data_IF_398301505094
#
_entry.id   IF_398301505094
#
_cell.length_a   1.000
_cell.length_b   1.000
_cell.length_c   1.000
_cell.angle_alpha   90.00
_cell.angle_beta   90.00
_cell.angle_gamma   90.00
#
_symmetry.space_group_name_H-M   'P 1'
#
loop_
_entity.id
_entity.type
_entity.pdbx_description
1 polymer ?
#
# COMPACT_ATOMS: atom_id res chain seq x y z
N UNK A 1 9.14 26.78 26.32
CA UNK A 1 8.30 25.00 25.22
C UNK A 1 9.09 25.09 24.02
N UNK A 2 9.97 24.49 23.48
CA UNK A 2 10.21 24.44 22.41
C UNK A 2 9.15 24.47 21.49
N UNK A 3 8.78 25.08 20.04
CA UNK A 3 7.87 25.27 19.01
C UNK A 3 8.22 23.70 18.25
N UNK A 4 6.94 22.70 18.07
CA UNK A 4 7.04 21.65 17.62
C UNK A 4 7.16 22.07 15.81
N UNK A 5 8.07 20.86 15.71
CA UNK A 5 8.56 20.65 14.37
C UNK A 5 8.71 19.33 13.59
N UNK A 6 7.63 19.21 12.86
CA UNK A 6 7.10 17.99 12.25
C UNK A 6 7.38 17.79 10.92
N UNK A 7 8.05 16.78 10.68
CA UNK A 7 8.13 16.90 9.06
C UNK A 7 7.34 15.40 8.44
N UNK A 8 6.63 15.74 7.31
CA UNK A 8 6.07 14.89 6.23
C UNK A 8 6.87 14.80 5.37
N UNK A 9 7.54 13.43 5.42
CA UNK A 9 8.41 12.46 4.59
C UNK A 9 7.51 12.16 3.28
N UNK A 10 7.61 11.99 1.87
CA UNK A 10 6.58 11.38 1.08
C UNK A 10 7.78 10.59 -0.71
N UNK A 11 7.88 9.87 -0.52
CA UNK A 11 8.78 9.47 -2.00
C UNK A 11 8.03 9.82 -3.14
N UNK A 12 8.79 10.33 -4.01
CA UNK A 12 8.25 11.08 -5.36
C UNK A 12 7.69 9.20 -6.30
N UNK A 13 6.60 9.34 -7.05
CA UNK A 13 6.36 8.30 -7.54
C UNK A 13 6.62 6.94 -6.89
N UNK A 14 6.97 6.43 -5.78
CA UNK A 14 7.55 5.29 -4.99
C UNK A 14 7.67 4.06 -5.88
N UNK A 15 6.51 3.46 -6.28
CA UNK A 15 6.92 2.31 -7.13
C UNK A 15 7.83 2.41 -8.61
N UNK A 16 7.27 3.26 -9.46
CA UNK A 16 7.26 3.20 -10.54
C UNK A 16 9.31 3.74 -10.59
N UNK A 17 9.39 5.06 -9.51
CA UNK A 17 10.87 5.43 -9.36
C UNK A 17 11.53 4.48 -8.96
N UNK A 18 11.12 3.49 -8.33
CA UNK A 18 12.33 2.07 -8.27
C UNK A 18 12.59 0.97 -9.02
N UNK A 19 11.13 1.52 -10.19
CA UNK A 19 11.33 0.65 -11.20
C UNK A 19 12.35 1.51 -12.40
N UNK A 20 12.46 2.49 -12.51
CA UNK A 20 13.13 3.73 -13.00
C UNK A 20 14.46 3.54 -12.71
N UNK A 21 14.72 3.32 -11.56
CA UNK A 21 16.13 3.26 -10.55
C UNK A 21 16.46 1.87 -11.39
N UNK A 22 16.13 0.60 -11.27
CA UNK A 22 16.91 -0.69 -11.59
C UNK A 22 16.71 -0.53 -12.80
N UNK A 23 15.77 -0.24 -13.90
CA UNK A 23 15.55 0.27 -15.34
C UNK A 23 16.29 1.00 -15.72
N UNK A 24 17.15 1.44 -16.05
CA UNK A 24 17.79 2.35 -16.36
C UNK A 24 17.16 3.17 -18.05
N UNK A 25 16.75 1.86 -18.86
CA UNK A 25 15.91 1.99 -19.88
C UNK A 25 14.61 2.13 -20.05
N UNK A 26 13.96 2.79 -18.91
CA UNK A 26 12.86 3.61 -18.75
C UNK A 26 12.85 4.77 -17.52
N UNK A 27 14.06 4.84 -17.91
CA UNK A 27 13.73 6.52 -17.11
C UNK A 27 13.63 7.47 -18.43
N UNK A 28 12.80 8.65 -18.02
CA UNK A 28 12.01 9.34 -18.73
C UNK A 28 11.06 8.92 -20.09
N UNK A 29 10.55 7.77 -19.60
CA UNK A 29 9.25 6.88 -20.16
C UNK A 29 8.29 7.06 -19.58
N UNK A 30 6.98 7.03 -19.72
CA UNK A 30 5.94 6.65 -19.04
C UNK A 30 6.06 5.00 -18.47
N UNK A 31 5.76 5.05 -17.16
CA UNK A 31 5.64 3.69 -16.61
C UNK A 31 4.69 3.59 -15.35
N UNK A 32 3.90 2.60 -15.51
CA UNK A 32 2.21 2.44 -14.97
C UNK A 32 2.92 1.03 -14.01
N UNK A 33 2.54 1.13 -12.66
CA UNK A 33 2.95 -0.27 -11.67
C UNK A 33 1.68 -0.24 -11.49
N UNK A 34 0.68 -1.74 -11.55
CA UNK A 34 -0.40 -1.78 -11.29
C UNK A 34 -0.89 -3.36 -11.43
N UNK A 35 -1.86 -3.97 -10.60
CA UNK A 35 -2.24 -5.09 -10.67
C UNK A 35 -2.71 -5.61 -12.22
N UNK A 36 -2.17 -6.02 -13.19
CA UNK A 36 -2.29 -6.65 -13.98
C UNK A 36 -1.58 -5.77 -15.14
N UNK A 37 -1.89 -6.23 -17.29
CA UNK A 37 -1.66 -5.44 -17.87
C UNK A 37 -2.28 -4.35 -18.21
N UNK A 38 -2.45 -3.96 -19.46
CA UNK A 38 -3.22 -2.58 -20.04
C UNK A 38 -5.17 -3.07 -20.43
N UNK A 39 -4.98 -4.77 -20.67
CA UNK A 39 -6.56 -4.97 -20.90
C UNK A 39 -7.15 -5.63 -19.49
N UNK A 40 -6.66 -5.95 -18.49
CA UNK A 40 -6.36 -6.54 -17.00
C UNK A 40 -7.47 -5.99 -16.30
N UNK A 41 -8.59 -6.24 -15.51
CA UNK A 41 -9.29 -5.32 -14.57
C UNK A 41 -8.40 -4.70 -13.39
N UNK A 42 -7.12 -4.77 -13.12
CA UNK A 42 -6.28 -4.33 -12.56
C UNK A 42 -6.64 -2.55 -12.51
N UNK A 43 -6.09 -1.88 -10.88
CA UNK A 43 -5.36 -0.34 -11.14
C UNK A 43 -4.25 -0.01 -10.71
N UNK A 44 -4.41 1.14 -11.23
CA UNK A 44 -3.02 1.76 -11.08
C UNK A 44 -2.50 2.33 -9.82
N UNK A 45 -1.27 1.51 -9.29
CA UNK A 45 -1.33 1.00 -7.97
C UNK A 45 0.09 2.78 -7.64
N UNK A 46 0.95 2.83 -8.81
CA UNK A 46 1.76 3.94 -8.91
C UNK A 46 1.92 3.98 -10.52
N UNK A 47 1.76 5.41 -10.90
CA UNK A 47 2.23 6.12 -12.03
C UNK A 47 3.46 7.07 -12.00
N UNK A 48 4.32 7.01 -13.06
CA UNK A 48 5.69 7.91 -13.06
C UNK A 48 4.98 9.43 -13.23
N UNK A 49 5.94 10.41 -13.23
CA UNK A 49 5.66 12.04 -13.54
C UNK A 49 5.37 11.64 -15.18
N UNK A 50 6.06 10.87 -16.13
CA UNK A 50 5.87 11.19 -17.40
C UNK A 50 4.77 11.03 -17.61
N UNK A 51 4.16 9.76 -17.30
CA UNK A 51 2.82 9.02 -17.14
C UNK A 51 1.83 10.02 -16.78
N UNK A 52 1.95 10.34 -15.61
CA UNK A 52 1.21 11.74 -14.75
C UNK A 52 0.63 12.68 -15.95
N UNK A 53 1.83 13.17 -17.02
CA UNK A 53 1.41 14.26 -17.56
C UNK A 53 0.29 13.77 -18.93
N UNK A 54 0.18 12.35 -18.94
CA UNK A 54 -1.10 12.33 -19.56
C UNK A 54 -2.57 11.84 -18.97
N UNK A 55 -2.65 12.39 -17.16
CA UNK A 55 -3.52 12.55 -16.44
C UNK A 55 -3.53 11.25 -16.06
N UNK A 56 -2.78 10.37 -15.88
CA UNK A 56 -2.83 9.05 -15.46
C UNK A 56 -2.84 9.00 -13.82
N UNK A 57 -3.51 8.65 -12.92
CA UNK A 57 -3.31 9.04 -11.66
C UNK A 57 -3.19 7.15 -10.56
N UNK A 58 -2.91 7.08 -9.19
CA UNK A 58 -2.91 6.47 -8.74
C UNK A 58 -4.58 5.59 -8.52
N UNK A 59 -4.94 4.71 -8.49
CA UNK A 59 -6.49 4.22 -8.36
C UNK A 59 -6.98 4.32 -9.76
N UNK A 60 -6.98 4.62 -10.61
CA UNK A 60 -7.65 4.78 -12.35
C UNK A 60 -7.36 3.62 -12.72
N UNK A 61 -8.59 3.12 -13.32
CA UNK A 61 -8.85 1.33 -13.88
C UNK A 61 -7.13 1.08 -14.46
N UNK A 62 -6.76 0.16 -14.99
CA UNK A 62 -5.69 0.21 -15.83
C UNK A 62 -5.87 -0.04 -17.71
N UNK A 63 -6.88 -0.20 -18.09
CA UNK A 63 -7.71 0.23 -19.21
C UNK A 63 -7.59 1.73 -19.38
N UNK A 64 -8.41 2.41 -18.45
CA UNK A 64 -8.41 4.51 -19.06
C UNK A 64 -7.27 4.20 -18.72
N UNK A 65 -6.04 3.99 -18.09
CA UNK A 65 -4.62 4.43 -17.96
C UNK A 65 -3.99 4.50 -19.59
N UNK A 66 -3.98 2.92 -19.80
CA UNK A 66 -3.69 3.02 -21.65
C UNK A 66 -4.26 3.86 -22.57
N UNK A 67 -5.63 3.88 -22.13
CA UNK A 67 -6.59 4.48 -23.27
C UNK A 67 -5.58 6.00 -23.26
N UNK A 68 -5.28 7.04 -21.54
CA UNK A 68 -4.90 8.03 -21.85
C UNK A 68 -3.46 7.91 -22.23
N UNK A 69 -2.68 6.88 -21.68
CA UNK A 69 -1.24 7.03 -22.51
C UNK A 69 -0.90 5.64 -23.01
N UNK A 70 -1.14 5.27 -24.54
CA UNK A 70 -0.71 4.17 -25.11
C UNK A 70 0.67 3.55 -24.90
N UNK A 71 1.43 4.33 -25.61
CA UNK A 71 2.95 4.02 -24.99
C UNK A 71 3.53 4.05 -23.82
N UNK A 72 2.64 3.96 -22.75
CA UNK A 72 3.29 3.36 -21.52
C UNK A 72 3.47 1.84 -21.04
N UNK A 73 4.74 2.00 -20.16
CA UNK A 73 4.94 0.51 -20.41
C UNK A 73 4.36 0.21 -18.69
N UNK A 74 3.40 -1.14 -18.88
CA UNK A 74 2.72 -1.71 -17.78
C UNK A 74 3.67 -2.84 -17.00
N UNK A 75 3.76 -2.44 -15.82
CA UNK A 75 4.66 -3.08 -14.54
C UNK A 75 4.25 -3.63 -13.96
N UNK A 76 3.79 -5.25 -13.56
CA UNK A 76 3.39 -5.83 -12.36
C UNK A 76 3.92 -5.10 -11.07
N UNK A 77 2.47 -5.03 -9.76
CA UNK A 77 3.85 -4.90 -8.47
C UNK A 77 4.65 -6.17 -8.13
N UNK A 78 5.92 -5.96 -7.45
CA UNK A 78 6.97 -6.08 -6.75
C UNK A 78 6.69 -6.08 -5.37
N UNK A 79 5.67 -6.67 -4.91
CA UNK A 79 5.55 -5.95 -3.36
C UNK A 79 6.32 -6.49 -2.05
N UNK A 80 7.48 -7.49 -2.53
CA UNK A 80 8.66 -7.65 -1.77
C UNK A 80 9.83 -6.66 -2.36
N UNK A 81 10.57 -6.04 -3.47
CA UNK A 81 10.91 -5.32 -3.58
C UNK A 81 10.66 -3.92 -3.28
N UNK A 82 9.56 -3.32 -3.11
CA UNK A 82 9.00 -2.41 -3.25
C UNK A 82 9.11 -2.12 -1.42
N UNK A 83 8.83 -2.87 -0.36
CA UNK A 83 9.09 -3.63 1.04
C UNK A 83 10.47 -3.35 1.27
N UNK A 84 11.55 -4.00 0.78
CA UNK A 84 12.72 -4.30 1.39
C UNK A 84 13.43 -2.62 0.95
N UNK A 85 12.78 -1.78 -0.50
CA UNK A 85 13.40 -0.14 -0.25
C UNK A 85 12.46 0.63 0.77
N UNK A 86 11.38 0.34 1.06
CA UNK A 86 10.51 1.25 2.11
C UNK A 86 11.07 1.00 3.43
N UNK A 87 11.71 -0.10 3.86
CA UNK A 87 12.50 -0.72 5.09
C UNK A 87 13.73 -0.16 5.34
N UNK A 88 14.36 -0.06 3.86
CA UNK A 88 15.81 0.97 4.58
C UNK A 88 15.37 2.23 4.38
N UNK A 89 14.39 3.31 3.36
CA UNK A 89 14.61 5.12 3.92
C UNK A 89 13.93 4.82 5.35
N UNK A 90 12.75 3.96 5.82
CA UNK A 90 12.03 4.02 7.04
C UNK A 90 13.55 4.27 8.37
N UNK A 91 14.89 3.16 7.68
CA UNK A 91 15.71 3.20 8.47
C UNK A 91 16.97 4.31 8.78
N UNK A 92 16.03 4.70 7.36
CA UNK A 92 17.15 6.66 7.15
C UNK A 92 16.36 7.38 8.18
N UNK A 93 15.23 7.60 7.89
CA UNK A 93 14.39 8.42 8.73
C UNK A 93 14.94 8.19 10.28
N UNK A 94 14.78 7.11 10.96
CA UNK A 94 14.86 6.76 12.69
C UNK A 94 16.57 7.04 12.52
N UNK A 95 17.62 7.60 11.79
CA UNK A 95 19.12 7.94 12.07
C UNK A 95 18.68 9.54 12.70
N UNK A 96 17.71 10.34 12.52
CA UNK A 96 16.90 11.66 12.60
C UNK A 96 16.38 11.41 14.04
N UNK A 97 15.52 10.80 13.92
CA UNK A 97 14.71 11.22 15.37
C UNK A 97 14.07 9.50 15.72
N UNK A 98 13.81 9.54 17.02
CA UNK A 98 13.46 7.99 17.22
C UNK A 98 11.45 8.03 17.16
N UNK A 99 11.10 9.80 16.92
CA UNK A 99 9.70 9.69 16.75
C UNK A 99 9.04 9.44 15.35
N UNK A 100 9.24 8.75 14.64
CA UNK A 100 8.83 8.23 13.38
C UNK A 100 7.80 7.36 13.32
N UNK A 101 6.58 7.88 12.78
CA UNK A 101 5.43 7.03 12.19
C UNK A 101 5.19 7.04 10.60
N UNK A 102 5.13 5.79 9.95
CA UNK A 102 4.71 5.12 8.93
C UNK A 102 3.50 5.80 8.83
N UNK A 103 2.95 6.16 7.64
CA UNK A 103 2.05 6.31 7.63
C UNK A 103 1.15 5.59 6.28
N UNK A 104 2.49 5.32 5.40
CA UNK A 104 2.37 3.82 4.50
C UNK A 104 3.16 3.84 3.96
N UNK A 105 4.05 2.71 2.94
CA UNK A 105 4.90 1.62 2.29
C UNK A 105 6.14 3.08 2.00
N UNK A 106 5.70 4.21 1.72
CA UNK A 106 6.64 5.25 1.29
C UNK A 106 5.98 7.17 1.83
N UNK A 107 5.58 6.96 2.61
CA UNK A 107 5.31 8.41 3.53
C UNK A 107 5.35 8.29 4.97
N UNK A 108 6.00 9.04 5.87
CA UNK A 108 6.30 8.90 7.26
C UNK A 108 5.91 10.36 7.74
N UNK A 109 5.18 10.68 8.99
CA UNK A 109 5.56 11.58 9.69
C UNK A 109 7.06 11.22 10.69
N UNK A 110 7.34 12.90 10.98
CA UNK A 110 8.74 12.53 11.97
C UNK A 110 8.63 14.22 12.98
N UNK A 111 8.64 13.72 14.07
CA UNK A 111 8.95 14.76 15.11
C UNK A 111 10.45 15.15 15.52
N UNK A 112 10.56 15.72 15.09
CA UNK A 112 12.18 16.42 15.07
C UNK A 112 12.48 17.61 15.93
N UNK A 113 11.46 17.74 16.72
CA UNK A 113 11.03 18.91 18.00
C UNK A 113 12.61 18.98 18.75
N UNK A 114 12.76 18.15 19.23
CA UNK A 114 14.09 17.74 19.74
C UNK A 114 15.68 17.31 19.19
N UNK A 115 15.52 17.93 18.08
CA UNK A 115 16.80 17.37 17.26
C UNK A 115 17.93 18.21 16.66
N UNK A 116 17.42 19.75 16.78
CA UNK A 116 18.29 20.90 16.43
C UNK A 116 19.57 20.78 16.80
N UNK A 117 19.89 20.61 18.05
CA UNK A 117 21.49 20.60 18.28
C UNK A 117 22.04 20.18 17.32
N UNK A 118 21.45 18.58 16.90
CA UNK A 118 22.63 17.44 16.60
C UNK A 118 22.47 17.79 14.91
N UNK A 119 21.21 18.00 14.69
CA UNK A 119 21.36 17.97 12.80
C UNK A 119 21.00 19.72 12.56
N UNK A 120 20.48 20.81 13.25
CA UNK A 120 19.99 22.04 12.42
C UNK A 120 18.56 21.99 12.79
N UNK A 121 18.11 22.94 12.10
CA UNK A 121 16.70 23.68 12.16
C UNK A 121 15.45 22.48 11.60
N UNK A 122 14.49 22.85 11.58
CA UNK A 122 13.58 21.46 11.02
C UNK A 122 14.02 21.80 9.31
N UNK A 123 14.00 22.90 8.68
CA UNK A 123 14.60 22.93 7.19
C UNK A 123 15.91 22.08 6.71
N UNK A 124 17.05 22.51 7.80
CA UNK A 124 18.08 21.82 7.64
C UNK A 124 18.02 20.34 7.98
N UNK A 125 16.94 19.81 8.32
CA UNK A 125 16.64 18.41 8.77
C UNK A 125 15.97 17.80 7.51
N UNK A 126 15.34 18.39 6.82
CA UNK A 126 14.47 18.06 5.73
C UNK A 126 15.44 17.62 4.54
N UNK A 127 16.65 18.52 4.17
CA UNK A 127 17.71 18.73 3.39
C UNK A 127 18.43 17.51 3.12
N UNK A 128 18.79 16.96 4.90
CA UNK A 128 20.12 16.14 4.92
C UNK A 128 19.32 15.01 5.15
N UNK A 129 17.78 15.00 5.49
CA UNK A 129 17.07 13.71 5.17
C UNK A 129 16.73 13.23 3.05
N UNK A 130 16.53 14.14 2.67
CA UNK A 130 16.20 14.16 1.53
C UNK A 130 17.41 13.79 0.97
N UNK A 131 18.55 14.16 0.80
CA UNK A 131 20.22 13.86 0.41
C UNK A 131 20.73 12.05 1.18
N UNK A 132 20.29 12.36 2.33
CA UNK A 132 20.30 10.84 2.73
C UNK A 132 19.74 9.65 2.25
N UNK A 133 18.22 9.86 1.60
CA UNK A 133 17.28 8.82 0.70
C UNK A 133 18.10 9.07 -0.61
N UNK A 134 18.55 9.82 -1.16
CA UNK A 134 18.86 10.05 -2.51
C UNK A 134 19.97 9.32 -2.61
N UNK A 135 21.34 9.30 -1.26
CA UNK A 135 22.47 8.65 -1.70
C UNK A 135 22.11 7.20 -1.27
N UNK A 136 21.36 7.02 -0.26
CA UNK A 136 21.25 5.70 0.15
C UNK A 136 20.63 4.58 -0.74
N UNK A 137 19.15 4.87 -1.13
CA UNK A 137 18.26 4.56 -2.09
C UNK A 137 18.51 4.81 -3.90
N UNK A 138 19.08 5.70 -4.19
CA UNK A 138 18.64 6.12 -5.37
C UNK A 138 17.40 7.29 -5.79
N UNK A 139 16.24 7.16 -5.07
CA UNK A 139 15.20 7.76 -5.06
C UNK A 139 15.11 8.92 -4.74
N UNK A 140 14.35 9.70 -4.78
CA UNK A 140 14.06 11.25 -4.52
C UNK A 140 12.69 11.26 -3.27
N UNK A 141 12.08 12.07 -2.71
CA UNK A 141 11.35 12.74 -1.66
C UNK A 141 11.27 14.11 -1.02
N UNK A 142 9.63 14.37 -1.77
CA UNK A 142 9.11 15.65 -1.09
C UNK A 142 8.96 15.65 0.31
N UNK A 143 9.34 16.94 1.11
CA UNK A 143 8.79 16.83 2.59
C UNK A 143 8.43 18.06 2.32
N UNK A 144 7.22 18.06 3.45
CA UNK A 144 6.30 19.28 4.29
C UNK A 144 7.11 19.26 5.51
N UNK A 145 7.65 20.93 5.70
CA UNK A 145 7.92 20.96 6.99
C UNK A 145 7.03 22.02 7.73
N UNK A 146 6.38 22.23 9.00
CA UNK A 146 5.49 22.55 9.68
C UNK A 146 5.17 21.87 11.44
N UNK A 147 4.36 22.73 11.80
CA UNK A 147 4.29 22.65 13.24
C UNK A 147 3.29 21.35 13.92
N UNK A 148 2.11 21.24 12.71
CA UNK A 148 0.85 19.85 12.61
C UNK A 148 1.30 19.25 11.98
N UNK A 149 0.87 17.46 12.14
CA UNK A 149 1.32 16.61 10.96
C UNK A 149 0.39 16.77 9.59
N UNK A 150 -0.86 17.52 9.67
CA UNK A 150 -2.01 18.39 8.46
C UNK A 150 -1.34 18.85 7.84
N UNK A 151 -0.67 20.34 8.62
CA UNK A 151 0.22 21.43 7.35
C UNK A 151 1.48 20.45 7.03
N UNK A 152 2.05 19.86 7.75
CA UNK A 152 3.17 19.06 6.86
C UNK A 152 2.94 18.03 6.06
N UNK A 153 1.65 17.69 6.00
CA UNK A 153 1.10 16.58 4.53
C UNK A 153 0.90 17.52 3.65
N UNK A 154 0.10 18.75 3.52
CA UNK A 154 -0.07 19.39 2.60
C UNK A 154 1.01 19.90 2.19
N UNK A 155 2.05 20.76 2.60
CA UNK A 155 3.11 21.00 2.35
C UNK A 155 3.98 20.01 1.61
N UNK A 156 3.95 18.87 2.04
CA UNK A 156 4.63 17.81 1.15
C UNK A 156 4.45 18.01 -0.30
N UNK A 157 2.87 18.14 -0.60
CA UNK A 157 2.40 17.77 -1.80
C UNK A 157 1.85 18.79 -2.88
N UNK A 158 2.89 19.65 -2.80
CA UNK A 158 2.84 21.05 -3.14
C UNK A 158 3.82 21.56 -4.21
N UNK A 159 4.80 20.84 -4.26
CA UNK A 159 5.89 20.86 -4.76
C UNK A 159 6.62 19.57 -5.68
N UNK A 160 5.96 19.03 -5.87
CA UNK A 160 6.32 17.48 -6.19
C UNK A 160 6.91 17.34 -7.37
N UNK A 161 7.40 17.11 -8.24
CA UNK A 161 8.48 15.77 -7.51
C UNK A 161 9.95 16.70 -6.97
N UNK A 162 10.70 15.70 -6.08
CA UNK A 162 11.55 16.46 -4.78
C UNK A 162 11.16 18.22 -4.53
N UNK A 163 10.25 18.16 -3.99
CA UNK A 163 9.62 19.59 -3.15
C UNK A 163 10.23 19.65 -1.52
N UNK A 164 10.71 21.04 -1.64
CA UNK A 164 10.70 20.95 -0.11
C UNK A 164 9.80 22.44 0.41
N UNK A 165 8.54 22.40 1.10
CA UNK A 165 8.19 23.60 2.21
C UNK A 165 7.85 23.15 3.13
N UNK A 166 7.81 24.72 3.66
CA UNK A 166 8.25 25.07 4.66
C UNK A 166 7.43 26.05 5.12
N UNK A 167 6.44 25.83 6.29
CA UNK A 167 5.56 26.49 6.90
C UNK A 167 5.88 26.87 8.38
N UNK A 168 6.08 28.51 8.13
CA UNK A 168 6.62 28.93 9.47
C UNK A 168 5.57 28.65 10.75
N UNK A 169 5.71 28.63 12.03
CA UNK A 169 4.43 28.41 13.05
C UNK A 169 3.84 29.90 12.96
N UNK A 170 2.60 30.34 13.22
CA UNK A 170 1.57 31.18 13.36
C UNK A 170 1.15 31.11 11.92
N UNK A 171 2.44 30.98 10.94
CA UNK A 171 1.63 30.99 9.32
C UNK A 171 0.70 29.84 8.75
N UNK A 172 -0.13 29.04 9.91
CA UNK A 172 -0.40 28.12 9.56
C UNK A 172 -2.01 27.79 8.67
N UNK A 173 -2.73 28.53 9.15
CA UNK A 173 -3.91 28.80 8.33
C UNK A 173 -4.19 29.92 7.00
N UNK A 174 -2.99 30.85 7.00
CA UNK A 174 -2.78 31.70 5.98
C UNK A 174 -2.23 30.70 5.01
N UNK A 175 -0.96 29.66 5.47
CA UNK A 175 -0.63 28.55 4.35
C UNK A 175 -1.77 28.05 3.39
N UNK A 176 -2.79 27.84 4.32
CA UNK A 176 -3.68 26.45 4.01
C UNK A 176 -4.79 27.63 3.32
N UNK A 177 -5.45 28.72 3.54
CA UNK A 177 -6.62 29.55 3.34
C UNK A 177 -6.60 29.81 1.72
N UNK A 178 -5.45 29.98 0.63
CA UNK A 178 -5.84 30.00 -0.77
C UNK A 178 -5.92 28.72 -1.57
N UNK A 179 -5.70 27.77 -1.07
CA UNK A 179 -5.53 26.21 -1.34
C UNK A 179 -6.79 25.46 -1.66
N UNK A 180 -7.23 24.80 -2.74
CA UNK A 180 -8.19 23.77 -2.99
C UNK A 180 -8.92 23.36 -1.73
N UNK A 181 -9.95 23.32 -1.90
CA UNK A 181 -10.77 22.06 -0.27
C UNK A 181 -10.39 20.75 -0.77
N UNK A 182 -9.87 20.41 -1.81
CA UNK A 182 -9.45 19.07 -1.92
C UNK A 182 -8.15 18.66 -1.46
N UNK A 183 -7.48 19.45 -1.21
CA UNK A 183 -6.22 19.55 -0.95
C UNK A 183 -6.56 19.04 0.95
N UNK A 184 -7.45 19.43 1.68
CA UNK A 184 -7.44 19.34 2.74
C UNK A 184 -7.42 17.84 3.02
N UNK A 185 -6.79 18.02 4.37
CA UNK A 185 -6.48 16.08 4.58
C UNK A 185 -7.68 15.85 4.84
N UNK A 186 -8.41 14.44 4.83
CA UNK A 186 -9.72 13.99 5.02
C UNK A 186 -10.88 14.46 4.12
N UNK A 187 -10.69 15.25 3.25
CA UNK A 187 -11.61 15.66 2.53
C UNK A 187 -12.04 15.18 1.47
N UNK A 188 -12.61 14.17 1.09
CA UNK A 188 -12.51 13.25 -0.19
C UNK A 188 -13.79 13.95 -1.20
N UNK A 189 -13.92 13.51 -2.53
CA UNK A 189 -14.59 13.89 -3.63
C UNK A 189 -16.05 14.22 -3.09
N UNK A 190 -16.73 13.25 -2.26
CA UNK A 190 -17.86 13.34 -1.98
C UNK A 190 -17.79 14.66 -0.77
N UNK A 191 -17.19 14.93 -0.06
CA UNK A 191 -17.27 15.66 1.21
C UNK A 191 -16.57 16.89 0.75
N UNK A 192 -16.22 17.17 -0.76
CA UNK A 192 -15.43 18.22 -1.08
C UNK A 192 -17.12 19.18 -2.13
N UNK A 193 -17.59 18.26 -2.86
CA UNK A 193 -19.02 17.89 -3.43
C UNK A 193 -20.04 18.65 -2.63
N UNK A 194 -20.19 18.02 -0.99
CA UNK A 194 -21.27 18.69 -0.41
C UNK A 194 -20.83 19.47 0.47
N UNK A 195 -19.70 20.27 0.48
CA UNK A 195 -19.41 21.49 0.74
C UNK A 195 -19.34 22.62 -0.40
N UNK A 196 -19.32 21.87 -1.12
CA UNK A 196 -19.44 23.20 -2.95
C UNK A 196 -20.90 23.94 -2.73
N UNK A 197 -21.89 22.61 -1.73
CA UNK A 197 -23.37 22.91 -1.71
C UNK A 197 -23.18 24.72 -1.18
N UNK A 198 -22.56 24.91 -0.09
CA UNK A 198 -22.23 26.00 0.60
C UNK A 198 -21.19 26.82 0.45
N UNK A 199 -20.84 27.25 -0.68
CA UNK A 199 -20.13 27.97 -1.90
C UNK A 199 -18.54 27.39 -1.38
N UNK A 200 -18.23 26.91 -0.49
CA UNK A 200 -16.32 26.37 -0.57
C UNK A 200 -16.00 25.62 -1.51
N UNK A 201 -14.88 26.42 -2.02
CA UNK A 201 -14.16 25.77 -3.03
C UNK A 201 -12.35 26.27 -2.57
N UNK A 202 -12.42 26.83 -1.21
CA UNK A 202 -10.71 26.63 -0.84
C UNK A 202 -10.99 26.40 0.74
N UNK A 203 -9.35 26.22 1.02
CA UNK A 203 -9.73 26.06 2.66
C UNK A 203 -10.21 26.67 3.40
N UNK A 204 -10.16 28.15 2.65
CA UNK A 204 -10.40 29.17 3.74
C UNK A 204 -11.98 29.88 4.13
N UNK A 205 -12.34 29.21 2.89
CA UNK A 205 -13.77 29.56 2.69
C UNK A 205 -14.93 28.32 3.47
N UNK A 206 -13.96 27.24 3.84
CA UNK A 206 -14.02 26.15 5.42
C UNK A 206 -14.01 26.91 6.77
N UNK A 207 -12.89 27.21 6.36
CA UNK A 207 -12.01 28.31 8.22
C UNK A 207 -13.03 29.53 8.41
N UNK A 208 -13.78 30.34 7.27
CA UNK A 208 -15.31 30.93 7.13
C UNK A 208 -16.68 31.18 8.07
N UNK A 209 -16.75 29.47 7.34
CA UNK A 209 -18.38 28.75 7.88
C UNK A 209 -18.21 28.94 9.10
N UNK A 210 -19.93 28.92 10.09
CA UNK A 210 -20.16 29.07 11.33
C UNK A 210 -19.50 27.28 11.95
N UNK A 211 -18.92 26.87 12.84
CA UNK A 211 -18.50 25.23 13.05
C UNK A 211 -20.11 24.85 12.80
N UNK A 212 -21.26 25.48 13.55
CA UNK A 212 -22.33 24.90 14.43
C UNK A 212 -23.14 24.19 12.81
N UNK A 213 -22.93 25.27 11.62
CA UNK A 213 -23.30 24.55 10.32
C UNK A 213 -22.81 23.51 9.76
N UNK A 214 -21.86 23.33 9.90
CA UNK A 214 -20.45 22.12 9.91
C UNK A 214 -20.70 21.14 10.80
N UNK A 215 -21.47 20.83 12.11
CA UNK A 215 -21.62 20.14 12.82
C UNK A 215 -23.30 19.10 12.61
N UNK A 216 -24.34 20.59 12.32
CA UNK A 216 -25.25 19.62 11.41
C UNK A 216 -25.42 19.36 10.35
N UNK A 217 -24.29 19.36 9.75
CA UNK A 217 -24.29 18.97 7.99
C UNK A 217 -23.41 17.46 8.16
N UNK A 218 -22.75 17.38 8.73
CA UNK A 218 -21.05 16.17 9.20
C UNK A 218 -20.90 15.66 10.44
N UNK A 219 -21.75 16.55 11.27
CA UNK A 219 -21.66 15.76 13.17
C UNK A 219 -20.04 16.36 13.56
N UNK A 220 -20.10 15.62 14.12
CA UNK A 220 -17.95 15.71 14.58
C UNK A 220 -17.04 15.60 13.67
N UNK A 221 -17.35 15.07 12.48
CA UNK A 221 -16.60 15.47 11.55
C UNK A 221 -16.50 16.34 11.02
N UNK A 222 -17.53 17.37 10.70
CA UNK A 222 -17.58 19.08 10.60
C UNK A 222 -16.53 19.70 11.36
N UNK A 223 -17.36 19.44 12.87
CA UNK A 223 -16.21 20.31 13.51
C UNK A 223 -14.77 19.88 13.36
N UNK A 224 -14.14 18.68 13.41
CA UNK A 224 -13.03 18.11 12.82
C UNK A 224 -12.20 18.97 11.74
N UNK A 225 -13.17 19.22 10.75
CA UNK A 225 -12.62 19.72 9.59
C UNK A 225 -12.11 21.17 9.78
N UNK A 226 -13.20 21.97 10.56
CA UNK A 226 -12.87 23.01 10.90
C UNK A 226 -12.08 23.86 11.34
N UNK A 227 -11.61 22.87 12.18
CA UNK A 227 -10.10 22.90 13.29
C UNK A 227 -9.18 22.48 12.00
N UNK A 228 -8.98 21.42 11.38
CA UNK A 228 -8.23 21.12 9.86
C UNK A 228 -8.23 22.37 9.26
N UNK A 229 -9.38 23.33 8.99
CA UNK A 229 -9.25 24.24 8.00
C UNK A 229 -8.10 25.76 8.70
N UNK A 230 -8.06 25.65 9.79
CA UNK A 230 -7.95 27.06 10.77
C UNK A 230 -5.92 26.05 11.08
N UNK A 231 -5.61 24.78 10.32
CA UNK A 231 -4.31 24.51 11.04
C UNK A 231 -3.84 23.80 11.94
N UNK A 232 -4.70 23.61 12.82
CA UNK A 232 -5.28 23.01 14.29
C UNK A 232 -5.04 21.50 13.71
N UNK A 233 -3.93 20.40 14.33
CA UNK A 233 -4.51 19.29 14.95
C UNK A 233 -3.23 19.29 16.04
N UNK A 234 -3.37 18.57 16.82
CA UNK A 234 -2.98 17.85 17.58
C UNK A 234 -2.37 16.52 18.52
N UNK A 235 -2.62 16.05 17.10
CA UNK A 235 -1.83 15.04 17.15
C UNK A 235 -0.63 14.40 17.29
N UNK A 236 0.05 13.91 18.16
CA UNK A 236 1.65 13.54 18.35
C UNK A 236 1.85 12.48 17.12
N UNK A 237 3.26 12.52 17.01
CA UNK A 237 3.85 11.63 16.23
C UNK A 237 3.86 10.46 17.02
N UNK A 238 3.98 9.19 16.36
CA UNK A 238 3.71 8.06 16.50
C UNK A 238 2.58 7.73 17.91
N UNK A 239 1.54 8.29 17.80
CA UNK A 239 0.45 8.13 18.96
C UNK A 239 -0.69 7.29 17.54
N UNK A 240 0.10 6.06 16.93
CA UNK A 240 -0.31 5.56 16.17
C UNK A 240 -1.68 4.52 16.80
N UNK A 241 -3.06 4.30 16.30
CA UNK A 241 -4.44 3.99 16.66
C UNK A 241 -3.42 2.10 16.97
N UNK A 242 -3.88 1.27 17.68
CA UNK A 242 -3.58 -0.14 17.49
C UNK A 242 -4.84 -0.43 15.90
N UNK A 243 -4.68 -1.31 15.71
CA UNK A 243 -5.23 -1.90 14.10
C UNK A 243 -6.60 -2.05 14.49
N UNK A 244 -7.96 -1.52 14.26
CA UNK A 244 -9.10 -1.87 14.18
C UNK A 244 -9.55 -3.26 13.78
N UNK A 245 -8.76 -3.62 12.64
CA UNK A 245 -9.44 -4.79 12.03
C UNK A 245 -7.80 -5.14 10.77
N UNK A 246 -8.43 -6.24 11.00
CA UNK A 246 -7.46 -6.87 9.23
C UNK A 246 -8.29 -7.54 8.48
N UNK A 247 -7.94 -7.44 7.16
CA UNK A 247 -9.13 -7.61 6.40
C UNK A 247 -8.12 -8.04 4.49
N UNK A 248 -8.94 -8.78 3.97
CA UNK A 248 -8.60 -9.17 2.65
C UNK A 248 -9.51 -8.96 1.58
N UNK A 249 -9.18 -8.39 0.49
CA UNK A 249 -10.42 -8.79 -0.46
C UNK A 249 -9.45 -9.09 -2.00
N UNK A 250 -10.55 -9.87 -2.69
CA UNK A 250 -10.23 -10.03 -4.37
C UNK A 250 -10.86 -10.29 -5.14
N UNK A 251 -10.77 -9.60 -6.29
CA UNK A 251 -11.40 -8.76 -7.33
C UNK A 251 -11.43 -9.89 -7.88
N UNK A 252 -12.02 -10.75 -8.88
CA UNK A 252 -11.68 -12.15 -9.80
C UNK A 252 -11.81 -11.38 -10.85
N UNK A 253 -10.74 -11.87 -12.09
CA UNK A 253 -10.86 -11.12 -13.21
C UNK A 253 -11.80 -11.22 -14.25
N UNK A 254 -12.22 -12.77 -14.00
CA UNK A 254 -13.55 -12.57 -14.57
C UNK A 254 -14.60 -12.69 -13.03
N UNK A 255 -16.18 -12.24 -13.52
CA UNK A 255 -17.34 -12.50 -12.72
C UNK A 255 -17.52 -13.97 -12.54
N UNK A 256 -17.24 -14.73 -11.70
CA UNK A 256 -17.86 -15.95 -11.30
C UNK A 256 -19.13 -16.38 -10.45
N UNK A 257 -19.59 -17.63 -11.44
CA UNK A 257 -20.52 -18.24 -10.46
C UNK A 257 -20.27 -19.09 -9.72
N UNK A 258 -19.27 -19.60 -9.99
CA UNK A 258 -18.68 -20.94 -9.25
C UNK A 258 -17.92 -20.77 -8.05
N UNK A 259 -18.80 -21.93 -7.31
CA UNK A 259 -18.92 -21.71 -5.93
C UNK A 259 -17.62 -22.49 -5.62
N UNK A 260 -17.06 -23.56 -6.08
CA UNK A 260 -15.50 -23.58 -5.34
C UNK A 260 -14.40 -22.84 -5.71
N UNK A 261 -14.72 -22.57 -6.91
CA UNK A 261 -13.25 -21.17 -7.40
C UNK A 261 -13.85 -20.02 -6.29
N UNK A 262 -14.77 -19.99 -5.66
CA UNK A 262 -15.41 -18.71 -4.36
C UNK A 262 -14.97 -19.18 -2.89
N UNK A 263 -14.83 -20.70 -2.60
CA UNK A 263 -14.70 -21.06 -1.08
C UNK A 263 -13.36 -20.95 -1.34
N UNK A 264 -12.21 -21.60 -2.54
CA UNK A 264 -11.40 -21.63 -2.24
C UNK A 264 -10.33 -20.51 -2.05
N UNK A 265 -11.14 -19.18 -2.85
CA UNK A 265 -10.29 -18.04 -2.49
C UNK A 265 -10.50 -17.58 -1.29
N UNK A 266 -11.90 -17.76 -0.38
CA UNK A 266 -11.98 -17.50 0.93
C UNK A 266 -11.39 -17.96 2.10
N UNK A 267 -10.98 -19.51 1.48
CA UNK A 267 -9.88 -20.25 2.29
C UNK A 267 -8.30 -19.89 1.63
N UNK A 268 -7.68 -19.26 0.75
CA UNK A 268 -6.84 -18.53 0.61
C UNK A 268 -7.00 -17.06 1.46
N UNK A 269 -7.83 -16.55 1.47
CA UNK A 269 -8.16 -15.07 2.42
C UNK A 269 -8.23 -15.30 3.76
N UNK A 270 -8.57 -16.42 4.25
CA UNK A 270 -8.46 -16.83 5.73
C UNK A 270 -7.02 -17.58 6.01
N UNK A 271 -6.11 -18.30 5.54
CA UNK A 271 -5.16 -18.37 5.60
C UNK A 271 -4.35 -17.03 5.87
N UNK A 272 -4.43 -16.08 5.13
CA UNK A 272 -4.06 -14.75 4.73
C UNK A 272 -4.12 -13.89 6.06
N UNK A 273 -5.36 -13.81 6.50
CA UNK A 273 -6.10 -12.77 7.64
C UNK A 273 -5.39 -13.33 8.37
N UNK A 274 -5.38 -14.73 8.87
CA UNK A 274 -5.25 -15.48 10.40
C UNK A 274 -3.57 -15.36 10.55
N UNK A 275 -2.67 -15.41 9.51
CA UNK A 275 -1.57 -15.19 9.41
C UNK A 275 -0.83 -13.83 9.75
N UNK A 276 -1.71 -12.80 10.15
CA UNK A 276 -1.67 -11.20 9.87
C UNK A 276 -1.80 -11.31 11.53
N UNK A 277 -2.95 -11.90 11.77
CA UNK A 277 -3.32 -11.76 13.15
C UNK A 277 -2.30 -12.25 14.07
N UNK A 278 -1.72 -13.37 13.48
CA UNK A 278 -0.54 -14.02 14.61
C UNK A 278 0.46 -13.10 14.69
N UNK A 279 1.21 -12.96 13.47
CA UNK A 279 2.21 -11.85 13.53
C UNK A 279 2.20 -10.62 13.97
N UNK A 280 0.93 -10.18 14.24
CA UNK A 280 0.41 -8.83 14.97
C UNK A 280 0.38 -9.60 16.83
N UNK A 281 0.24 -10.85 17.20
CA UNK A 281 0.11 -11.20 17.96
C UNK A 281 -1.61 -11.03 18.79
N UNK A 282 -2.53 -10.46 17.78
CA UNK A 282 -3.95 -10.43 17.77
C UNK A 282 -4.97 -11.36 17.66
N UNK A 283 -5.95 -11.30 18.66
CA UNK A 283 -7.06 -12.32 17.90
C UNK A 283 -8.20 -11.54 17.56
N UNK A 284 -9.16 -12.38 17.08
CA UNK A 284 -10.51 -11.36 16.01
C UNK A 284 -11.69 -12.31 16.52
N UNK A 285 -12.54 -11.26 17.10
CA UNK A 285 -13.51 -11.68 17.43
C UNK A 285 -14.71 -11.60 16.66
N UNK A 286 -14.33 -10.89 15.63
CA UNK A 286 -15.98 -10.60 14.29
C UNK A 286 -15.28 -10.76 13.28
N UNK A 287 -16.07 -11.31 12.82
CA UNK A 287 -15.45 -11.62 10.72
C UNK A 287 -16.76 -11.19 10.31
N UNK A 288 -16.37 -10.44 8.91
CA UNK A 288 -16.98 -9.55 8.06
C UNK A 288 -16.89 -10.18 6.27
N UNK A 289 -17.76 -10.70 6.40
CA UNK A 289 -17.88 -10.74 4.38
C UNK A 289 -18.27 -9.80 3.76
N UNK A 290 -17.60 -9.25 2.46
CA UNK A 290 -18.15 -8.45 1.70
C UNK A 290 -18.18 -9.31 0.13
N UNK A 291 -19.29 -9.11 -0.48
CA UNK A 291 -19.43 -9.78 -1.51
C UNK A 291 -19.89 -8.58 -2.42
N UNK A 292 -19.71 -8.22 -3.28
CA UNK A 292 -20.03 -7.62 -4.67
C UNK A 292 -20.03 -8.15 -5.74
N UNK A 293 -21.57 -7.54 -6.39
CA UNK A 293 -21.85 -8.42 -7.59
C UNK A 293 -21.23 -7.98 -9.14
N UNK A 294 -21.25 -8.23 -10.46
CA UNK A 294 -21.03 -7.67 -11.46
C UNK A 294 -22.25 -6.35 -11.72
N UNK A 295 -23.00 -6.03 -10.99
CA UNK A 295 -23.65 -5.06 -11.34
C UNK A 295 -22.93 -4.14 -9.95
N UNK A 296 -22.23 -4.15 -9.37
CA UNK A 296 -21.53 -3.28 -8.41
C UNK A 296 -22.20 -3.08 -7.16
N UNK A 297 -23.17 -4.46 -6.94
CA UNK A 297 -24.14 -3.87 -5.78
C UNK A 297 -23.19 -4.67 -4.72
N UNK A 298 -23.04 -3.92 -3.88
CA UNK A 298 -22.06 -4.17 -2.14
C UNK A 298 -22.99 -4.76 -0.90
N UNK A 299 -22.58 -6.10 -0.72
CA UNK A 299 -23.48 -6.31 0.58
C UNK A 299 -22.12 -6.88 1.65
N UNK A 300 -22.70 -6.46 2.95
CA UNK A 300 -21.60 -6.88 3.55
C UNK A 300 -22.12 -7.59 5.12
N UNK A 301 -21.94 -8.89 5.38
CA UNK A 301 -22.58 -9.52 6.35
C UNK A 301 -21.45 -10.08 7.57
N UNK A 302 -22.03 -10.00 8.78
CA UNK A 302 -20.72 -9.90 9.76
C UNK A 302 -21.29 -10.57 10.81
N UNK A 303 -20.69 -11.52 12.07
CA UNK A 303 -21.14 -12.24 12.56
C UNK A 303 -19.71 -12.13 13.99
N UNK A 304 -20.17 -12.29 15.06
CA UNK A 304 -19.62 -12.50 16.41
C UNK A 304 -19.14 -14.10 16.60
N UNK A 305 -17.67 -14.65 16.55
CA UNK A 305 -17.65 -15.62 17.32
C UNK A 305 -17.93 -15.66 18.56
N UNK A 306 -17.92 -17.25 18.70
CA UNK A 306 -17.66 -18.08 20.80
C UNK A 306 -16.64 -17.64 21.15
N UNK A 307 -15.65 -17.67 20.99
CA UNK A 307 -14.34 -17.46 20.92
C UNK A 307 -13.35 -16.83 19.84
N UNK A 308 -12.94 -16.00 20.37
CA UNK A 308 -11.47 -14.92 20.09
C UNK A 308 -10.42 -15.70 18.67
N UNK A 309 -10.33 -16.00 18.00
CA UNK A 309 -9.37 -16.73 17.13
C UNK A 309 -8.21 -16.00 16.04
N UNK A 310 -6.93 -16.75 16.06
CA UNK A 310 -5.93 -16.54 15.07
C UNK A 310 -5.37 -17.53 14.10
N UNK A 311 -6.57 -18.49 14.32
CA UNK A 311 -6.81 -19.65 13.41
C UNK A 311 -7.64 -19.30 11.91
N UNK A 312 -7.18 -20.26 11.02
CA UNK A 312 -7.75 -19.98 9.56
C UNK A 312 -8.95 -20.82 9.12
N UNK A 313 -9.16 -22.01 10.27
CA UNK A 313 -10.26 -22.13 9.81
C UNK A 313 -11.62 -22.20 10.06
N UNK A 314 -11.85 -21.65 11.59
CA UNK A 314 -12.67 -21.28 12.13
C UNK A 314 -13.10 -19.41 11.48
N UNK A 315 -12.13 -18.39 11.13
CA UNK A 315 -12.04 -17.61 9.96
C UNK A 315 -12.67 -17.93 8.68
N UNK A 316 -12.76 -19.21 8.35
CA UNK A 316 -13.32 -20.02 7.11
C UNK A 316 -14.46 -20.18 7.18
N UNK A 317 -14.88 -20.79 7.98
CA UNK A 317 -16.31 -21.57 8.89
C UNK A 317 -17.07 -20.18 8.75
N UNK A 318 -16.65 -19.42 9.13
CA UNK A 318 -17.17 -18.40 10.05
C UNK A 318 -17.73 -17.43 8.10
N UNK A 319 -16.59 -17.28 7.47
CA UNK A 319 -16.99 -16.52 5.85
C UNK A 319 -17.80 -17.24 5.12
N UNK A 320 -17.35 -18.55 5.17
CA UNK A 320 -18.30 -19.48 4.40
C UNK A 320 -19.99 -18.92 4.50
N UNK A 321 -20.50 -19.66 5.68
CA UNK A 321 -21.29 -19.48 6.85
C UNK A 321 -21.86 -17.78 5.79
N UNK A 322 -21.58 -16.84 6.04
CA UNK A 322 -21.78 -15.91 5.69
C UNK A 322 -21.89 -15.26 3.99
N UNK A 323 -21.25 -16.19 3.38
CA UNK A 323 -20.84 -15.65 1.57
C UNK A 323 -22.14 -16.80 1.51
N UNK A 324 -22.50 -17.75 1.58
CA UNK A 324 -23.28 -18.78 0.91
C UNK A 324 -24.56 -18.22 0.70
N UNK A 325 -25.12 -17.15 1.32
CA UNK A 325 -26.78 -17.05 1.08
C UNK A 325 -26.67 -16.03 -0.17
N UNK A 326 -25.31 -15.45 0.07
CA UNK A 326 -25.26 -14.16 -0.39
C UNK A 326 -25.15 -14.04 -2.19
N UNK A 327 -23.93 -15.33 -2.27
CA UNK A 327 -23.66 -15.88 -3.82
C UNK A 327 -24.10 -16.46 -4.53
N UNK A 328 -25.46 -17.06 -4.04
CA UNK A 328 -26.15 -17.93 -4.82
C UNK A 328 -26.86 -17.46 -5.72
N UNK A 329 -26.70 -17.92 -7.47
CA UNK A 329 -27.61 -17.49 -8.57
C UNK A 329 -27.11 -15.48 -8.90
N UNK A 330 -25.96 -15.30 -8.35
CA UNK A 330 -25.37 -14.29 -8.64
C UNK A 330 -24.16 -14.24 -9.18
N UNK A 331 -23.70 -14.09 -10.08
CA UNK A 331 -21.35 -13.52 -10.66
C UNK A 331 -21.19 -12.83 -9.59
N UNK A 332 -20.17 -12.93 -8.87
CA UNK A 332 -19.50 -12.59 -8.09
C UNK A 332 -18.19 -11.61 -8.97
N UNK A 333 -18.06 -10.43 -8.57
CA UNK A 333 -16.98 -9.82 -9.09
C UNK A 333 -15.85 -9.69 -7.53
N UNK A 334 -16.00 -9.37 -6.56
CA UNK A 334 -15.72 -9.37 -5.64
C UNK A 334 -16.04 -10.20 -4.02
N UNK A 335 -14.91 -10.79 -3.64
CA UNK A 335 -15.09 -10.86 -1.94
C UNK A 335 -14.24 -10.53 -1.46
N UNK A 336 -14.38 -10.69 -0.07
CA UNK A 336 -13.82 -10.12 1.62
C UNK A 336 -13.95 -10.43 2.46
N UNK A 337 -12.97 -10.87 3.37
CA UNK A 337 -12.76 -11.43 4.72
C UNK A 337 -12.33 -9.70 5.37
N UNK A 338 -12.93 -9.74 6.39
CA UNK A 338 -12.18 -8.70 7.45
C UNK A 338 -12.59 -9.32 8.69
N UNK A 339 -11.19 -8.98 9.55
CA UNK A 339 -11.52 -9.99 11.19
C UNK A 339 -11.32 -8.30 11.98
N UNK A 340 -11.90 -8.12 12.77
CA UNK A 340 -12.46 -7.23 14.09
C UNK A 340 -12.53 -7.56 15.20
N UNK A 341 -13.02 -6.80 16.17
CA UNK A 341 -12.91 -6.93 17.26
C UNK A 341 -11.45 -7.54 18.19
N UNK A 342 -10.65 -7.19 17.78
CA UNK A 342 -8.98 -7.04 17.74
C UNK A 342 -8.79 -7.42 19.08
N UNK A 343 -8.38 -8.14 20.01
CA UNK A 343 -7.26 -8.81 21.49
C UNK A 343 -6.25 -9.14 21.22
N UNK A 344 -5.63 -8.90 22.37
CA UNK A 344 -4.76 -9.35 22.36
C UNK A 344 -4.09 -11.13 22.73
N UNK A 345 -3.57 -11.41 22.63
CA UNK A 345 -3.09 -12.78 22.37
C UNK A 345 -3.31 -13.30 23.76
N UNK A 346 -2.46 -12.93 24.83
CA UNK A 346 -2.05 -13.25 26.35
C UNK A 346 -3.22 -13.44 26.85
N UNK A 347 -4.66 -12.79 26.19
CA UNK A 347 -5.88 -12.94 26.85
C UNK A 347 -6.24 -14.66 27.09
N UNK A 348 -5.99 -15.87 27.73
CA UNK A 348 -6.07 -16.82 27.67
C UNK A 348 -7.67 -17.60 28.49
N UNK A 349 -8.20 -18.17 27.43
CA UNK A 349 -9.51 -18.73 27.75
C UNK A 349 -9.22 -19.97 28.31
N UNK A 350 -9.51 -20.17 29.66
CA UNK A 350 -9.13 -21.15 30.66
C UNK A 350 -9.29 -22.95 29.88
N UNK A 351 -9.89 -22.90 28.77
CA UNK A 351 -10.26 -24.05 28.28
C UNK A 351 -10.27 -24.59 26.58
N UNK A 352 -9.21 -24.38 26.10
CA UNK A 352 -8.25 -23.99 24.88
C UNK A 352 -7.38 -25.20 24.66
N UNK A 353 -7.86 -26.56 25.00
CA UNK A 353 -6.57 -27.97 24.72
C UNK A 353 -6.78 -28.31 23.61
N UNK A 354 -7.63 -28.13 22.87
CA UNK A 354 -8.06 -29.07 21.47
C UNK A 354 -7.04 -27.93 20.60
N UNK A 355 -6.89 -26.39 20.77
CA UNK A 355 -6.73 -25.77 20.07
C UNK A 355 -5.13 -25.45 19.67
N UNK A 356 -4.54 -26.15 20.71
CA UNK A 356 -2.80 -26.03 21.34
C UNK A 356 -2.13 -26.72 20.40
N UNK A 357 -2.77 -27.87 19.96
CA UNK A 357 -1.70 -29.12 18.63
C UNK A 357 -2.10 -28.43 17.83
N UNK A 358 -3.31 -27.67 16.71
CA UNK A 358 -3.95 -27.07 16.12
C UNK A 358 -2.41 -26.01 15.46
N UNK A 359 -2.81 -25.51 16.93
CA UNK A 359 -1.74 -24.11 17.33
C UNK A 359 -0.06 -24.11 16.66
N UNK A 360 -0.10 -24.91 17.28
CA UNK A 360 1.94 -25.65 17.25
C UNK A 360 2.26 -25.67 15.81
N UNK A 361 1.25 -26.79 15.23
CA UNK A 361 1.27 -27.40 13.47
C UNK A 361 0.93 -25.62 12.88
N UNK A 362 0.41 -24.69 13.01
CA UNK A 362 0.56 -23.40 12.27
C UNK A 362 1.19 -22.57 12.81
N UNK A 363 2.01 -22.71 13.75
CA UNK A 363 3.05 -22.09 14.12
C UNK A 363 4.72 -22.66 13.11
N UNK A 364 4.53 -23.64 13.22
CA UNK A 364 5.57 -24.51 12.71
C UNK A 364 5.37 -23.95 11.58
N UNK A 365 4.59 -24.48 10.91
CA UNK A 365 4.21 -23.80 8.83
C UNK A 365 4.38 -22.13 8.94
N UNK A 366 4.12 -21.27 10.02
CA UNK A 366 4.44 -20.05 9.53
C UNK A 366 6.03 -19.90 10.03
N UNK A 367 6.92 -20.78 10.22
CA UNK A 367 8.10 -20.50 10.93
C UNK A 367 8.58 -21.12 8.81
N UNK A 368 8.49 -22.62 9.05
CA UNK A 368 8.49 -22.88 7.02
C UNK A 368 8.90 -21.70 5.93
N UNK A 369 7.44 -20.71 6.48
CA UNK A 369 7.04 -19.72 5.12
C UNK A 369 7.80 -18.47 5.38
N UNK A 370 8.23 -18.00 6.64
CA UNK A 370 9.45 -17.05 7.10
C UNK A 370 10.70 -17.44 6.58
N UNK A 371 10.85 -19.12 6.05
CA UNK A 371 12.83 -19.36 5.88
C UNK A 371 12.67 -19.46 4.84
N UNK A 372 11.65 -19.73 4.23
CA UNK A 372 11.24 -20.71 2.70
C UNK A 372 10.56 -20.05 1.83
N UNK A 373 9.69 -19.10 1.96
CA UNK A 373 8.57 -18.35 1.43
C UNK A 373 7.40 -18.70 1.77
N UNK A 374 6.65 -18.09 0.97
CA UNK A 374 4.83 -18.31 1.54
C UNK A 374 4.17 -19.04 0.89
N UNK A 375 4.94 -19.93 -0.18
CA UNK A 375 4.52 -21.04 -0.85
C UNK A 375 5.28 -22.57 -0.33
N UNK A 376 6.12 -22.28 0.64
CA UNK A 376 7.00 -23.62 0.80
C UNK A 376 5.41 -24.34 1.96
N UNK A 377 4.68 -24.03 2.22
CA UNK A 377 3.68 -24.82 3.13
C UNK A 377 2.48 -24.49 2.73
N UNK A 378 1.44 -25.22 2.11
CA UNK A 378 0.19 -24.42 1.56
C UNK A 378 -0.90 -25.17 1.67
N UNK A 379 -2.19 -25.37 1.74
CA UNK A 379 -3.00 -26.42 2.10
C UNK A 379 -3.16 -26.88 0.87
N UNK A 380 -3.34 -28.38 0.60
CA UNK A 380 -3.60 -29.08 -0.56
C UNK A 380 -5.16 -28.97 -1.31
N UNK A 381 -5.75 -27.90 -0.70
CA UNK A 381 -7.27 -27.76 -1.39
C UNK A 381 -6.66 -26.07 -2.41
N UNK A 382 -5.62 -25.23 -2.34
CA UNK A 382 -5.48 -24.55 -2.63
C UNK A 382 -3.76 -24.36 -3.44
N UNK A 383 -3.76 -25.90 -4.26
CA UNK A 383 -2.43 -26.21 -4.61
C UNK A 383 -3.26 -26.10 -6.22
N UNK A 384 -2.50 -25.78 -7.11
CA UNK A 384 -2.96 -25.38 -8.55
C UNK A 384 -3.95 -24.11 -8.64
N UNK A 385 -4.30 -23.36 -7.89
CA UNK A 385 -5.54 -22.59 -7.97
C UNK A 385 -5.30 -21.13 -8.31
N UNK A 386 -3.75 -20.82 -8.92
CA UNK A 386 -2.92 -19.54 -9.15
C UNK A 386 -3.69 -18.24 -8.35
N UNK A 387 -4.17 -18.69 -6.91
CA UNK A 387 -4.38 -17.26 -6.03
C UNK A 387 -2.83 -17.54 -5.62
N UNK A 388 -2.92 -15.82 -5.31
CA UNK A 388 -0.92 -14.93 -4.73
C UNK A 388 -1.98 -15.91 -3.22
N UNK A 389 -0.21 -16.22 -3.07
CA UNK A 389 0.08 -16.75 -1.89
C UNK A 389 -0.36 -15.67 -0.56
N UNK A 390 -0.66 -15.79 0.88
CA UNK A 390 -1.17 -15.32 1.47
C UNK A 390 0.10 -14.02 1.96
N UNK A 391 -0.35 -13.14 2.05
CA UNK A 391 1.02 -12.25 1.96
C UNK A 391 1.97 -11.27 0.68
N UNK A 392 1.60 -11.95 -0.56
CA UNK A 392 2.29 -11.71 -1.61
C UNK A 392 1.62 -9.73 -2.35
N UNK A 393 0.46 -9.44 -1.63
CA UNK A 393 0.31 -7.79 -1.93
C UNK A 393 -0.50 -7.47 -1.00
N UNK A 394 0.59 -7.74 0.69
CA UNK A 394 0.00 -6.75 1.69
C UNK A 394 1.35 -5.69 2.04
N UNK A 395 1.41 -4.50 1.65
CA UNK A 395 2.46 -3.58 1.45
C UNK A 395 2.53 -3.05 2.77
N UNK A 396 1.54 -3.26 3.90
CA UNK A 396 1.90 -2.79 5.25
C UNK A 396 1.86 -4.00 6.52
N UNK A 397 3.08 -4.54 6.13
CA UNK A 397 3.63 -5.89 7.28
C UNK A 397 3.77 -5.25 8.57
N UNK A 398 3.15 -6.11 9.40
CA UNK A 398 3.60 -6.49 10.96
C UNK A 398 4.29 -5.08 11.58
N UNK A 399 3.50 -4.27 12.78
CA UNK A 399 4.13 -3.36 13.52
C UNK A 399 5.11 -4.04 14.05
N UNK A 400 6.62 -3.00 13.83
CA UNK A 400 7.80 -3.47 14.70
C UNK A 400 7.52 -4.01 16.20
N UNK A 401 7.57 -5.02 16.61
CA UNK A 401 7.22 -5.03 18.12
C UNK A 401 8.15 -4.26 18.75
N UNK A 402 7.31 -3.21 19.61
CA UNK A 402 8.01 -2.31 20.32
C UNK A 402 8.49 -3.27 21.30
N UNK A 403 9.83 -3.14 21.44
CA UNK A 403 11.34 -4.01 22.49
C UNK A 403 10.36 -3.70 23.78
N UNK A 404 9.65 -4.78 24.33
CA UNK A 404 9.68 -4.70 25.99
C UNK A 404 11.15 -3.91 26.81
N UNK A 405 11.31 -3.06 27.00
CA UNK A 405 12.58 -2.68 27.72
C UNK A 405 11.96 -3.43 29.01
N UNK A 406 13.14 -4.90 29.44
CA UNK A 406 12.92 -5.24 30.06
C UNK A 406 13.53 -4.15 31.62
N UNK A 407 12.77 -4.46 33.03
CA UNK A 407 13.68 -3.63 33.87
C UNK A 407 14.97 -4.26 33.96
N UNK A 408 15.93 -3.11 34.36
CA UNK A 408 17.29 -2.93 34.44
C UNK A 408 17.41 -4.21 35.96
N UNK A 409 18.47 -5.19 35.38
CA UNK A 409 19.27 -5.55 36.58
C UNK A 409 20.93 -5.30 36.09
N UNK A 410 20.95 -4.24 37.54
CA UNK A 410 22.71 -3.60 37.79
C UNK A 410 23.22 -4.97 37.69
N UNK A 411 24.48 -4.88 37.61
CA UNK A 411 25.71 -5.67 37.70
C UNK A 411 26.85 -5.04 37.42
N UNK A 412 27.68 -4.51 37.67
CA UNK A 412 28.98 -4.13 37.34
C UNK A 412 30.00 -5.14 38.26
N UNK A 413 31.45 -4.58 37.84
CA UNK A 413 32.34 -5.31 36.71
C UNK A 413 33.54 -6.80 38.13
N UNK A 414 33.88 -7.50 37.15
CA UNK A 414 34.70 -7.86 37.78
C UNK A 414 36.07 -8.63 36.37
N UNK A 415 37.09 -7.82 36.44
CA UNK A 415 38.11 -7.52 35.90
C UNK A 415 39.26 -9.31 35.34
N UNK A 416 40.04 -9.92 34.37
CA UNK A 416 40.51 -10.57 34.59
C UNK A 416 40.98 -10.90 33.18
N UNK A 417 42.74 -10.64 32.82
CA UNK A 417 43.31 -10.58 32.07
C UNK A 417 43.89 -11.67 31.10
N UNK A 418 44.13 -11.51 29.62
CA UNK A 418 45.39 -12.22 29.17
C UNK A 418 45.31 -14.08 28.68
N UNK A 419 45.79 -13.96 27.56
CA UNK A 419 46.12 -14.73 26.59
C UNK A 419 46.34 -14.87 25.20
N UNK A 420 46.68 -14.28 24.28
CA UNK A 420 47.70 -14.67 23.19
C UNK A 420 48.90 -15.46 22.96
N UNK A 421 48.62 -16.45 22.30
CA UNK A 421 49.18 -16.43 20.93
C UNK A 421 48.03 -17.62 19.88
N UNK A 422 48.63 -16.81 18.53
CA UNK A 422 49.43 -17.35 17.62
C UNK A 422 49.45 -18.86 16.96
N UNK A 423 49.52 -18.40 15.17
CA UNK A 423 49.83 -19.82 14.34
C UNK A 423 49.11 -19.01 13.38
N UNK A 424 49.90 -18.59 11.81
CA UNK A 424 49.91 -18.92 10.63
C UNK A 424 49.63 -19.80 9.84
N UNK A 425 49.88 -20.28 8.75
CA UNK A 425 48.93 -21.00 7.74
C UNK A 425 49.47 -21.93 7.10
N UNK A 426 48.81 -22.91 6.29
CA UNK A 426 48.80 -23.40 5.23
C UNK A 426 48.99 -23.67 4.09
N UNK A 427 49.47 -23.36 2.86
CA UNK A 427 48.99 -23.54 1.38
C UNK A 427 48.60 -24.72 0.80
N UNK A 428 47.86 -25.12 -0.12
CA UNK A 428 48.01 -25.23 -1.64
C UNK A 428 47.97 -26.84 -1.77
N UNK A 429 47.94 -27.68 -2.51
CA UNK A 429 47.76 -26.86 -3.90
C UNK A 429 46.85 -26.96 -5.10
N UNK A 430 46.85 -26.06 -6.00
CA UNK A 430 46.26 -26.14 -7.69
C UNK A 430 46.36 -27.86 -8.74
N UNK A 431 45.58 -27.61 -8.86
CA UNK A 431 45.26 -28.40 -10.34
C UNK A 431 44.56 -28.14 -11.73
N UNK A 432 45.65 -27.90 -12.81
CA UNK A 432 44.41 -27.28 -13.67
C UNK A 432 43.84 -28.18 -14.65
N UNK A 433 44.02 -27.59 -16.14
CA UNK A 433 42.47 -28.47 -16.51
C UNK A 433 42.81 -29.77 -17.53
N UNK A 434 41.42 -30.14 -18.40
CA UNK A 434 41.34 -31.09 -19.45
C UNK A 434 40.52 -30.11 -20.28
N UNK A 435 40.92 -30.50 -21.35
CA UNK A 435 40.75 -30.01 -22.94
C UNK A 435 39.44 -31.23 -23.62
N UNK A 436 38.64 -31.15 -24.67
CA UNK A 436 37.76 -31.44 -25.36
C UNK A 436 38.19 -32.55 -25.89
N UNK A 437 38.18 -33.33 -27.34
CA UNK A 437 37.00 -32.53 -27.90
C UNK A 437 35.53 -33.06 -28.84
N UNK A 438 35.11 -32.19 -29.62
CA UNK A 438 35.01 -33.11 -31.05
C UNK A 438 33.47 -33.47 -31.47
N UNK A 439 32.88 -32.72 -32.25
CA UNK A 439 32.49 -33.59 -33.70
C UNK A 439 30.87 -33.51 -33.81
N UNK A 440 30.46 -33.12 -34.99
CA UNK A 440 29.69 -32.60 -35.94
C UNK A 440 28.64 -32.31 -36.49
N UNK A 441 28.72 -31.91 -37.15
CA UNK A 441 27.45 -31.55 -38.40
C UNK A 441 26.06 -32.22 -38.77
N UNK A 442 25.54 -31.13 -39.08
CA UNK A 442 24.81 -31.30 -40.53
C UNK A 442 22.78 -31.10 -40.38
N UNK A 443 22.41 -30.76 -41.15
CA UNK A 443 21.67 -30.19 -42.10
C UNK A 443 20.05 -29.81 -42.01
N UNK A 444 20.18 -28.46 -42.98
CA UNK A 444 18.80 -28.68 -43.35
C UNK A 444 18.88 -28.87 -44.69
N UNK A 445 17.67 -28.55 -45.30
CA UNK A 445 16.12 -27.97 -45.35
C UNK A 445 15.60 -27.91 -45.73
N UNK A 446 14.00 -27.42 -46.43
CA UNK A 446 13.08 -27.66 -47.29
C UNK A 446 11.75 -27.82 -46.71
N UNK A 447 10.39 -27.18 -47.15
CA UNK A 447 10.35 -25.83 -48.54
C UNK A 447 8.79 -25.83 -48.22
N UNK A 448 8.51 -24.54 -48.35
CA UNK A 448 6.82 -24.31 -48.45
C UNK A 448 6.62 -24.69 -50.16
N UNK A 449 5.20 -24.91 -50.34
CA UNK A 449 4.37 -23.60 -50.54
C UNK A 449 2.72 -24.21 -50.26
N UNK A 450 2.20 -23.06 -50.23
CA UNK A 450 1.07 -22.67 -51.70
C UNK A 450 -0.66 -22.63 -50.64
N UNK A 451 -0.82 -21.25 -50.66
CA UNK A 451 -2.30 -20.57 -51.59
C UNK A 451 -3.39 -21.39 -51.48
N UNK A 452 -4.45 -20.38 -51.16
CA UNK A 452 -5.41 -20.43 -51.65
C UNK A 452 -6.32 -19.76 -51.20
N UNK A 453 -6.96 -18.07 -51.38
CA UNK A 453 -7.74 -17.56 -51.93
C UNK A 453 -9.15 -17.55 -52.03
N UNK A 454 -9.92 -16.96 -51.31
CA UNK A 454 -11.33 -16.46 -52.54
C UNK A 454 -12.44 -15.83 -50.48
N UNK A 455 -12.57 -14.81 -51.11
CA UNK A 455 -13.16 -13.84 -51.78
C UNK A 455 -14.99 -13.37 -51.23
N UNK A 456 -14.92 -12.31 -51.24
CA UNK A 456 -16.00 -11.42 -50.83
C UNK A 456 -17.28 -11.62 -52.01
N UNK A 457 -18.45 -11.48 -51.96
CA UNK A 457 -19.14 -10.16 -51.30
C UNK A 457 -20.56 -10.26 -50.82
N UNK A 458 -20.72 -9.03 -50.41
CA UNK A 458 -22.57 -8.05 -50.42
C UNK A 458 -23.38 -8.08 -49.71
N UNK A 459 -23.62 -6.59 -49.52
CA UNK A 459 -24.29 -5.89 -49.66
C UNK A 459 -25.47 -5.55 -48.59
N UNK A 460 -25.92 -3.82 -48.33
CA UNK A 460 -26.14 -3.18 -49.01
C UNK A 460 -27.09 -2.82 -47.93
N UNK A 461 -27.31 -1.26 -47.84
CA UNK A 461 -28.47 -0.51 -47.60
C UNK A 461 -29.22 -0.72 -46.44
N UNK A 462 -29.78 0.71 -45.68
CA UNK A 462 -29.73 2.13 -45.91
C UNK A 462 -30.30 2.66 -44.78
N UNK A 463 -30.40 3.76 -44.69
CA UNK A 463 -30.74 5.13 -43.77
C UNK A 463 -31.22 5.51 -42.54
N UNK A 464 -30.76 6.58 -42.51
CA UNK A 464 -31.48 7.66 -41.61
C UNK A 464 -32.04 7.82 -40.57
N UNK A 465 -32.30 8.43 -39.63
CA UNK A 465 -31.70 10.20 -39.63
C UNK A 465 -31.91 10.81 -38.50
N UNK A 466 -31.08 12.13 -38.39
CA UNK A 466 -31.40 13.15 -37.87
C UNK A 466 -31.33 12.93 -36.06
N UNK A 467 -30.45 13.33 -35.13
CA UNK A 467 -30.22 15.31 -35.53
C UNK A 467 -30.31 15.33 -33.82
N UNK A 468 -29.26 16.01 -33.54
CA UNK A 468 -29.52 17.52 -32.43
C UNK A 468 -28.23 17.13 -31.43
N UNK A 469 -27.66 19.08 -32.03
CA UNK A 469 -26.83 19.65 -31.77
C UNK A 469 -26.21 19.61 -30.45
N UNK A 470 -24.92 19.48 -30.25
CA UNK A 470 -23.95 20.08 -29.61
C UNK A 470 -24.56 22.07 -29.20
N UNK A 471 -23.75 22.04 -28.02
CA UNK A 471 -22.83 22.84 -27.24
C UNK A 471 -21.85 22.97 -26.17
N UNK A 472 -20.66 23.26 -26.13
CA UNK A 472 -20.17 23.77 -25.18
C UNK A 472 -18.82 24.16 -25.69
N UNK A 473 -18.00 24.74 -26.81
CA UNK A 473 -16.73 25.28 -26.89
C UNK A 473 -16.65 25.67 -25.65
N UNK A 474 -15.52 26.06 -24.94
CA UNK A 474 -14.71 26.61 -24.25
C UNK A 474 -13.20 26.94 -23.87
N UNK A 475 -12.25 27.36 -24.77
CA UNK A 475 -10.72 27.57 -24.96
C UNK A 475 -10.41 28.08 -24.00
N UNK A 476 -9.33 27.86 -23.88
CA UNK A 476 -8.75 27.95 -22.62
C UNK A 476 -7.88 29.56 -22.45
N UNK A 477 -6.92 29.90 -21.29
CA UNK A 477 -5.91 30.40 -21.04
C UNK A 477 -5.70 30.96 -19.42
N UNK A 478 -4.17 31.07 -19.27
CA UNK A 478 -3.80 31.76 -18.32
C UNK A 478 -3.49 31.53 -16.91
N UNK A 479 -2.46 30.84 -16.11
CA UNK A 479 -1.31 31.16 -15.22
C UNK A 479 -1.40 30.05 -14.53
#
# INVERSE_FOLDING_TARGET
>A
MSERVILHVDLDAFFAAVEQRDHPELRGRPVIVGGGGPTDRGVVSTASYEARRFGVRSAMPLRTAAALCPEAVFLPVDGAKYQAVSREVMAILRRFTPLVEPVSIDEAFLDVTGCRELFGDGPQIARRIKDAIRAGTGLTASVGVATTKLVAKVASDLRKPDGLVVVPSGAEAAFLAPLPISRLWGVGPQTATALREYGVTTIGDLAALPVDLLVRRFGRHGAALHERALGIDREPVGGGEPAKSIGHEHTFEVDTGDLETIERTLLAMADGVAGRLRAAGLKAGTIAVKVRDSSFRTITRQRTLASPTDLAEPIWQAALELARPEIRGIRVRLIGITASGLRDREQLALFEADDERRRRAVEAADRIRRRYGERAVTRARLLGTGLPAPFEHDPLTAPERRGTVGPGAGGVPGGGSAGVPGGVPREGPREGPREGPGGGDAAAPGDAPGRDRRANPGGAAGRDSQGDTDPFEGSPDDA
#
